data_IF_634496960408
#
_entry.id   IF_634496960408
#
_cell.length_a   1.000
_cell.length_b   1.000
_cell.length_c   1.000
_cell.angle_alpha   90.00
_cell.angle_beta   90.00
_cell.angle_gamma   90.00
#
_symmetry.space_group_name_H-M   'P 1'
#
loop_
_entity.id
_entity.type
_entity.pdbx_description
1 polymer ?
#
# COMPACT_ATOMS: atom_id res chain seq x y z
N UNK A 1 2.06 10.25 -0.64
CA UNK A 1 3.27 8.92 -0.41
C UNK A 1 2.94 8.04 0.69
N UNK A 2 2.34 7.02 0.83
CA UNK A 2 2.74 6.60 1.89
C UNK A 2 3.86 5.34 2.07
N UNK A 3 4.06 5.16 3.32
CA UNK A 3 5.35 4.38 3.65
C UNK A 3 4.93 2.99 4.12
N UNK A 4 5.67 1.63 3.03
CA UNK A 4 4.89 0.62 3.39
C UNK A 4 6.42 -0.78 3.52
N UNK A 5 6.08 -1.61 3.95
CA UNK A 5 7.16 -2.77 4.02
C UNK A 5 7.04 -3.89 3.42
N UNK A 6 8.02 -4.05 2.18
CA UNK A 6 7.79 -5.32 1.13
C UNK A 6 8.19 -6.60 2.07
N UNK A 7 7.89 -7.61 1.46
CA UNK A 7 7.87 -8.84 2.42
C UNK A 7 9.37 -9.12 2.97
N UNK A 8 10.26 -8.57 2.19
CA UNK A 8 11.68 -8.77 2.56
C UNK A 8 12.29 -8.25 3.50
N UNK A 9 11.64 -7.08 3.85
CA UNK A 9 11.52 -5.87 4.78
C UNK A 9 12.30 -4.86 4.37
N UNK A 10 12.01 -4.37 3.47
CA UNK A 10 12.88 -3.08 2.88
C UNK A 10 11.31 -2.31 3.19
N UNK A 11 11.94 -1.00 3.28
CA UNK A 11 10.88 0.11 3.38
C UNK A 11 11.17 0.61 2.09
N UNK A 12 9.93 1.42 1.58
CA UNK A 12 9.63 1.90 0.19
C UNK A 12 8.28 2.77 0.77
N UNK A 13 8.44 4.10 0.15
CA UNK A 13 7.50 4.99 -0.46
C UNK A 13 6.20 4.83 -1.27
N UNK A 14 5.44 4.87 -1.12
CA UNK A 14 4.44 4.38 -2.41
C UNK A 14 3.51 5.27 -2.66
N UNK A 15 3.35 5.51 -3.92
CA UNK A 15 2.45 6.78 -4.26
C UNK A 15 0.73 6.07 -4.33
N UNK A 16 -0.36 6.50 -3.25
CA UNK A 16 -1.20 5.90 -3.00
C UNK A 16 -2.01 6.14 -4.31
N UNK A 17 -2.08 7.20 -4.74
CA UNK A 17 -3.03 7.43 -5.75
C UNK A 17 -2.73 6.38 -7.35
N UNK A 18 -1.56 5.65 -7.00
CA UNK A 18 -1.28 4.63 -7.92
C UNK A 18 -1.95 2.96 -7.54
N UNK A 19 -2.90 3.04 -6.58
CA UNK A 19 -3.13 2.13 -6.17
C UNK A 19 -4.55 1.48 -6.68
N UNK A 20 -4.78 0.40 -7.73
CA UNK A 20 -5.76 -0.07 -8.20
C UNK A 20 -6.52 -1.09 -7.18
N UNK A 21 -5.78 -2.32 -6.41
CA UNK A 21 -6.36 -3.62 -5.76
C UNK A 21 -5.43 -3.26 -4.72
N UNK A 22 -5.97 -3.71 -3.51
CA UNK A 22 -5.35 -4.41 -1.88
C UNK A 22 -6.07 -5.69 -2.03
N UNK A 23 -5.06 -6.86 -1.93
CA UNK A 23 -5.99 -8.01 -1.43
C UNK A 23 -4.87 -8.66 -0.12
N UNK A 24 -5.61 -9.55 0.70
CA UNK A 24 -4.82 -9.98 1.33
C UNK A 24 -5.56 -11.09 1.48
N UNK A 25 -4.40 -11.72 1.10
CA UNK A 25 -4.80 -13.79 1.30
C UNK A 25 -3.86 -14.56 0.33
N UNK A 26 -2.96 -15.00 1.30
CA UNK A 26 -2.90 -14.68 2.81
C UNK A 26 -1.87 -13.45 3.08
N UNK A 27 -1.14 -12.93 2.35
CA UNK A 27 -0.04 -11.89 2.60
C UNK A 27 -0.87 -11.06 1.38
N UNK A 28 -0.77 -9.32 1.89
CA UNK A 28 -1.15 -8.36 1.45
C UNK A 28 -0.35 -8.14 -0.23
N UNK A 29 -1.26 -8.19 -1.07
CA UNK A 29 -0.71 -7.86 -2.54
C UNK A 29 -1.35 -6.54 -2.48
N UNK A 30 -0.37 -5.53 -3.22
CA UNK A 30 -0.32 -4.07 -3.87
C UNK A 30 -0.21 -4.37 -5.74
N UNK A 31 -2.10 -4.04 -6.39
CA UNK A 31 -1.80 -4.33 -7.13
C UNK A 31 -1.88 -2.44 -7.74
N UNK A 32 -0.75 -2.20 -8.62
CA UNK A 32 -0.48 -0.60 -9.04
C UNK A 32 -1.27 -0.68 -10.21
N UNK A 33 -1.58 0.62 -10.90
CA UNK A 33 -2.69 1.23 -12.25
C UNK A 33 -1.35 1.13 -13.02
N UNK A 34 -0.07 0.93 -13.40
CA UNK A 34 0.43 0.10 -13.90
C UNK A 34 0.86 -1.31 -14.34
N UNK A 35 -0.37 -2.09 -13.36
CA UNK A 35 0.40 -3.54 -13.53
C UNK A 35 0.81 -3.83 -12.75
N UNK A 36 2.14 -3.45 -12.16
CA UNK A 36 2.83 -3.90 -11.00
C UNK A 36 2.30 -4.30 -9.45
N UNK A 37 2.69 -5.37 -9.31
CA UNK A 37 2.21 -5.66 -8.01
C UNK A 37 3.49 -5.64 -6.76
N UNK A 38 3.13 -5.59 -5.67
CA UNK A 38 4.11 -5.49 -4.21
C UNK A 38 3.47 -6.17 -3.15
N UNK A 39 3.89 -7.07 -2.47
CA UNK A 39 3.38 -8.24 -1.36
C UNK A 39 4.29 -7.31 -0.25
N UNK A 40 3.71 -6.72 0.51
CA UNK A 40 3.79 -5.79 1.79
C UNK A 40 3.33 -6.68 2.99
N UNK A 41 4.41 -6.08 4.00
CA UNK A 41 3.74 -6.90 5.55
C UNK A 41 2.50 -6.34 6.61
N UNK A 42 2.51 -5.03 5.99
CA UNK A 42 1.43 -4.06 6.60
C UNK A 42 -0.26 -4.74 5.91
N UNK A 43 -1.12 -4.79 6.94
CA UNK A 43 -2.47 -5.60 7.06
C UNK A 43 -3.33 -4.44 5.73
N UNK A 44 -3.92 -5.11 5.14
CA UNK A 44 -5.29 -4.73 4.15
C UNK A 44 -5.71 -3.45 4.80
N UNK A 45 -6.02 -3.70 6.11
CA UNK A 45 -6.71 -2.48 6.82
C UNK A 45 -5.79 -1.18 6.80
N UNK A 46 -4.14 -1.76 6.90
CA UNK A 46 -3.18 -0.49 7.55
C UNK A 46 -3.17 0.25 6.76
N UNK A 47 -3.08 -0.35 5.60
CA UNK A 47 -2.84 0.26 4.43
C UNK A 47 -4.07 1.66 3.88
N UNK A 48 -5.49 0.74 4.34
CA UNK A 48 -6.32 1.91 4.50
C UNK A 48 -6.39 2.45 5.04
N UNK A 49 -5.59 2.82 6.43
CA UNK A 49 -5.97 3.64 7.25
C UNK A 49 -4.28 4.43 6.99
N UNK A 50 -3.29 4.11 6.12
CA UNK A 50 -2.49 5.27 5.72
C UNK A 50 -2.91 6.29 4.79
N UNK A 51 -3.67 5.38 3.84
CA UNK A 51 -4.24 6.22 2.21
C UNK A 51 -5.19 7.13 3.30
N UNK A 52 -5.76 6.62 3.91
CA UNK A 52 -7.10 8.33 4.53
C UNK A 52 -6.40 9.15 5.45
N UNK A 53 -5.06 8.27 6.39
CA UNK A 53 -4.00 9.33 6.55
C UNK A 53 -3.84 10.73 5.86
N UNK A 54 -2.83 10.25 5.01
CA UNK A 54 -2.14 10.81 4.05
C UNK A 54 -3.57 11.86 3.33
N UNK A 55 -4.91 11.39 2.52
CA UNK A 55 -5.77 12.22 1.81
C UNK A 55 -6.16 13.18 2.65
N UNK A 56 -6.07 13.20 4.46
CA UNK A 56 -6.88 14.14 5.11
C UNK A 56 -5.73 14.95 5.45
N UNK A 57 -4.09 14.76 5.18
CA UNK A 57 -3.20 16.06 4.82
C UNK A 57 -3.58 16.62 3.17
N UNK A 58 -4.34 16.51 2.60
CA UNK A 58 -3.12 17.54 1.86
C UNK A 58 -4.58 18.11 1.26
N UNK A 59 -5.60 17.89 2.20
CA UNK A 59 -7.33 18.54 1.92
C UNK A 59 -7.11 19.63 3.25
#
# INVERSE_FOLDING_TARGET
MIEVTKINGVKILLNEDLIEVVEETPDTVITLTTKRTIIVKESRQDIKNLVKLFKKDLL
#
